data_IF_076825565696
#
_entry.id   IF_076825565696
#
_cell.length_a   1.000
_cell.length_b   1.000
_cell.length_c   1.000
_cell.angle_alpha   90.00
_cell.angle_beta   90.00
_cell.angle_gamma   90.00
#
_symmetry.space_group_name_H-M   'P 1'
#
loop_
_entity.id
_entity.type
_entity.pdbx_description
1 polymer ?
#
# COMPACT_ATOMS: atom_id res chain seq x y z
N UNK A 1 -7.05 9.60 -9.85
CA UNK A 1 -7.94 10.88 -10.29
C UNK A 1 -7.32 10.60 -11.99
N UNK A 2 -7.66 9.96 -13.04
CA UNK A 2 -7.88 10.29 -14.31
C UNK A 2 -8.49 11.70 -15.40
N UNK A 3 -8.00 11.80 -16.05
CA UNK A 3 -8.71 12.81 -16.84
C UNK A 3 -10.04 12.33 -16.97
N UNK A 4 -10.67 11.66 -16.94
CA UNK A 4 -12.40 11.01 -17.73
C UNK A 4 -12.51 10.88 -16.02
N UNK A 5 -12.08 10.70 -14.74
CA UNK A 5 -12.16 10.58 -13.45
C UNK A 5 -12.90 12.20 -12.93
N UNK A 6 -11.60 13.36 -13.07
CA UNK A 6 -11.86 14.65 -13.25
C UNK A 6 -12.60 15.23 -13.83
N UNK A 7 -12.92 15.09 -15.14
CA UNK A 7 -13.86 15.14 -16.02
C UNK A 7 -15.70 15.46 -15.40
N UNK A 8 -15.85 13.71 -14.72
CA UNK A 8 -17.11 13.33 -13.84
C UNK A 8 -17.06 14.29 -12.68
N UNK A 9 -16.03 14.16 -11.62
CA UNK A 9 -15.71 15.22 -10.89
C UNK A 9 -16.85 16.81 -11.18
N UNK A 10 -15.85 17.12 -11.79
CA UNK A 10 -16.56 18.27 -12.46
C UNK A 10 -17.72 18.66 -12.60
N UNK A 11 -17.75 17.63 -13.32
CA UNK A 11 -19.86 17.60 -14.30
C UNK A 11 -20.44 17.04 -12.52
N UNK A 12 -20.07 16.76 -11.75
CA UNK A 12 -21.16 16.43 -10.77
C UNK A 12 -21.25 17.66 -9.49
N UNK A 13 -20.19 18.29 -9.60
CA UNK A 13 -19.90 19.20 -8.80
C UNK A 13 -20.61 20.65 -9.48
N UNK A 14 -20.35 20.94 -10.85
CA UNK A 14 -21.29 21.73 -11.73
C UNK A 14 -23.07 21.37 -12.01
N UNK A 15 -23.37 20.18 -12.16
CA UNK A 15 -24.95 19.59 -11.87
C UNK A 15 -24.36 19.22 -13.91
N UNK A 16 -23.45 19.51 -14.81
CA UNK A 16 -23.80 19.82 -16.27
C UNK A 16 -23.61 18.09 -16.62
N UNK A 17 -23.93 17.96 -17.99
CA UNK A 17 -23.59 16.38 -18.54
C UNK A 17 -22.05 16.37 -18.47
N UNK A 18 -21.56 14.81 -18.44
CA UNK A 18 -20.71 14.80 -18.36
C UNK A 18 -20.23 14.62 -20.02
N UNK A 19 -20.64 14.80 -21.08
CA UNK A 19 -20.02 15.01 -22.26
C UNK A 19 -19.46 16.91 -22.20
N UNK A 20 -20.21 17.84 -21.78
CA UNK A 20 -19.96 18.63 -21.97
C UNK A 20 -18.55 19.16 -20.67
N UNK A 21 -18.38 18.57 -19.74
CA UNK A 21 -17.45 18.69 -18.52
C UNK A 21 -16.19 18.10 -19.23
N UNK A 22 -16.24 17.28 -20.10
CA UNK A 22 -14.63 16.77 -20.72
C UNK A 22 -14.81 17.18 -21.42
N UNK A 23 -15.57 18.07 -22.53
CA UNK A 23 -15.40 18.68 -23.60
C UNK A 23 -14.68 19.79 -23.33
N UNK A 24 -15.17 21.02 -21.67
CA UNK A 24 -14.73 22.23 -20.95
C UNK A 24 -13.50 21.76 -21.06
N UNK A 25 -12.98 20.67 -20.05
CA UNK A 25 -11.68 20.27 -19.89
C UNK A 25 -10.49 20.19 -21.08
N UNK A 26 -10.96 19.36 -22.20
CA UNK A 26 -10.46 19.36 -22.86
C UNK A 26 -9.73 20.92 -23.97
N UNK A 27 -10.98 21.44 -24.01
CA UNK A 27 -11.28 22.96 -24.34
C UNK A 27 -9.83 23.84 -23.84
N UNK A 28 -10.07 23.67 -22.48
CA UNK A 28 -9.32 24.39 -21.35
C UNK A 28 -7.54 23.99 -21.63
N UNK A 29 -7.59 22.76 -21.48
CA UNK A 29 -5.76 22.41 -22.04
C UNK A 29 -5.75 22.76 -23.26
N UNK A 30 -6.18 22.41 -23.87
CA UNK A 30 -5.86 22.91 -25.36
C UNK A 30 -5.43 24.42 -25.63
N UNK A 31 -6.06 25.03 -24.85
CA UNK A 31 -6.08 26.70 -24.68
C UNK A 31 -4.82 26.85 -23.54
N UNK A 32 -4.79 26.45 -22.77
CA UNK A 32 -3.21 26.71 -21.93
C UNK A 32 -2.41 26.16 -22.90
N UNK A 33 -2.10 25.00 -23.54
CA UNK A 33 -0.95 25.01 -24.52
C UNK A 33 -0.98 25.75 -25.48
N UNK A 34 -1.96 25.99 -26.18
CA UNK A 34 -1.39 27.06 -27.44
C UNK A 34 -1.59 28.63 -27.44
N UNK A 35 -2.03 29.03 -26.15
CA UNK A 35 -1.50 30.18 -25.53
C UNK A 35 -0.05 30.43 -24.62
N UNK A 36 0.47 29.09 -24.60
CA UNK A 36 1.98 29.42 -23.70
C UNK A 36 2.87 28.98 -25.09
N UNK A 37 2.64 28.42 -26.24
CA UNK A 37 3.71 27.72 -27.46
C UNK A 37 3.45 29.14 -27.69
N UNK A 38 2.71 30.24 -28.07
CA UNK A 38 2.96 31.97 -28.11
C UNK A 38 3.66 32.74 -27.16
N UNK A 39 4.37 31.87 -26.48
CA UNK A 39 5.57 32.46 -25.71
C UNK A 39 5.09 33.30 -24.73
N UNK A 40 3.60 33.21 -24.38
CA UNK A 40 2.65 33.77 -23.50
C UNK A 40 2.45 33.26 -22.31
N UNK A 41 2.61 33.77 -20.92
CA UNK A 41 2.04 32.74 -19.57
C UNK A 41 0.61 33.21 -19.46
N UNK A 42 0.55 31.60 -18.82
CA UNK A 42 -0.92 31.48 -19.03
C UNK A 42 -1.01 31.41 -17.21
N UNK A 43 -1.46 32.70 -16.25
CA UNK A 43 -1.55 32.72 -15.25
C UNK A 43 -3.03 32.05 -14.26
N UNK A 44 -3.33 31.07 -13.61
CA UNK A 44 -4.27 30.99 -13.05
C UNK A 44 -4.00 31.10 -11.47
N UNK A 45 -4.58 31.95 -11.17
CA UNK A 45 -4.91 32.81 -9.79
C UNK A 45 -5.49 31.58 -8.56
N UNK A 46 -4.44 31.20 -7.66
CA UNK A 46 -4.78 30.35 -6.11
C UNK A 46 -4.44 28.55 -6.97
N UNK A 47 -3.91 28.79 -8.48
CA UNK A 47 -3.34 27.38 -9.00
C UNK A 47 -1.50 27.76 -9.34
N UNK A 48 -1.49 27.94 -10.30
CA UNK A 48 -0.65 28.36 -11.33
C UNK A 48 -0.04 29.25 -12.24
N UNK A 49 1.09 29.11 -12.82
CA UNK A 49 1.51 29.41 -13.91
C UNK A 49 2.22 29.19 -15.04
N UNK A 50 1.61 28.37 -16.06
CA UNK A 50 2.13 27.76 -16.94
C UNK A 50 2.92 28.94 -17.34
N UNK A 51 4.10 28.28 -18.97
CA UNK A 51 4.97 29.05 -19.08
C UNK A 51 6.53 28.66 -20.17
N UNK A 52 6.59 28.83 -21.37
CA UNK A 52 7.32 28.63 -21.81
C UNK A 52 9.03 28.70 -21.14
N UNK A 53 10.05 28.11 -21.24
CA UNK A 53 11.24 28.77 -20.60
C UNK A 53 12.56 27.74 -21.64
N UNK A 54 13.26 28.67 -22.08
CA UNK A 54 14.45 28.34 -22.92
C UNK A 54 15.58 27.50 -22.02
N UNK A 55 16.10 26.51 -22.70
CA UNK A 55 16.96 25.59 -21.75
C UNK A 55 18.33 25.95 -22.86
N UNK A 56 19.23 26.35 -22.18
CA UNK A 56 20.41 26.53 -22.66
C UNK A 56 21.31 25.26 -23.12
N UNK A 57 22.29 25.16 -24.21
CA UNK A 57 22.80 23.83 -24.08
C UNK A 57 23.55 23.41 -23.16
N UNK A 58 23.83 22.39 -23.39
CA UNK A 58 24.76 21.36 -21.76
C UNK A 58 25.24 20.16 -22.53
N UNK A 59 25.89 19.63 -21.82
CA UNK A 59 26.95 18.38 -21.62
C UNK A 59 26.03 17.27 -20.74
N UNK A 60 25.41 16.46 -21.02
CA UNK A 60 24.76 15.44 -20.62
C UNK A 60 25.34 13.93 -20.42
N UNK A 61 24.54 13.07 -19.55
CA UNK A 61 25.66 11.67 -19.32
C UNK A 61 24.53 10.81 -19.65
N UNK A 62 24.70 10.05 -20.88
CA UNK A 62 24.29 8.88 -21.16
C UNK A 62 23.79 7.80 -19.94
N UNK A 63 22.76 7.62 -19.49
CA UNK A 63 22.94 6.66 -18.46
C UNK A 63 22.99 4.97 -18.90
N UNK A 64 22.58 4.99 -20.08
CA UNK A 64 23.27 3.24 -20.41
C UNK A 64 24.45 3.37 -20.57
N UNK A 65 25.77 4.25 -20.87
CA UNK A 65 26.79 4.27 -21.40
C UNK A 65 27.84 4.93 -20.01
N UNK A 66 27.36 5.97 -19.75
CA UNK A 66 27.97 6.77 -18.75
C UNK A 66 29.05 7.94 -19.98
N UNK A 67 28.71 7.88 -20.91
CA UNK A 67 29.78 8.64 -22.18
C UNK A 67 28.74 9.98 -21.88
N UNK A 68 29.85 10.99 -21.98
CA UNK A 68 29.26 12.43 -22.49
C UNK A 68 28.59 12.25 -23.97
N UNK A 69 27.53 13.48 -23.45
CA UNK A 69 26.72 13.54 -24.93
C UNK A 69 26.06 14.70 -24.80
N UNK A 70 25.88 15.55 -26.24
CA UNK A 70 25.66 17.32 -26.14
C UNK A 70 24.13 17.21 -25.91
N UNK A 71 23.56 17.96 -25.14
CA UNK A 71 22.18 18.33 -25.11
C UNK A 71 22.25 19.78 -25.74
N UNK A 72 21.06 19.82 -26.76
CA UNK A 72 21.30 21.25 -27.69
C UNK A 72 20.47 22.21 -26.92
N UNK A 73 19.93 23.30 -27.26
CA UNK A 73 18.84 24.04 -26.89
C UNK A 73 17.77 24.23 -27.02
N UNK A 74 17.07 24.13 -26.34
CA UNK A 74 15.28 23.67 -26.85
C UNK A 74 14.57 24.26 -25.82
N UNK A 75 13.12 24.66 -26.36
CA UNK A 75 12.33 25.21 -25.22
C UNK A 75 11.68 23.94 -24.42
N UNK A 76 10.85 24.19 -23.16
CA UNK A 76 10.53 23.15 -22.57
C UNK A 76 9.38 24.32 -21.40
N UNK A 77 8.15 23.38 -21.79
CA UNK A 77 7.01 23.72 -20.81
C UNK A 77 7.56 23.81 -19.13
N UNK A 78 7.02 24.79 -18.35
CA UNK A 78 7.22 25.00 -16.78
C UNK A 78 6.17 25.35 -16.54
N UNK A 79 5.71 24.70 -14.84
CA UNK A 79 4.30 24.92 -14.69
C UNK A 79 4.79 25.54 -13.10
N UNK A 80 4.51 26.84 -12.32
CA UNK A 80 5.13 27.07 -11.17
C UNK A 80 4.21 27.12 -9.98
N UNK A 81 3.77 26.45 -9.19
CA UNK A 81 2.92 26.81 -8.37
C UNK A 81 2.71 27.98 -7.82
N UNK A 82 1.37 28.34 -7.80
CA UNK A 82 0.53 29.55 -6.49
C UNK A 82 1.01 29.26 -5.10
N UNK A 83 1.31 30.35 -4.29
CA UNK A 83 1.31 30.34 -3.01
C UNK A 83 -0.17 29.34 -2.36
N UNK A 84 -1.38 30.04 -2.99
CA UNK A 84 -2.33 29.85 -2.28
C UNK A 84 -2.45 28.05 -2.15
N UNK A 85 -2.28 27.20 -3.67
CA UNK A 85 -2.30 26.08 -3.85
C UNK A 85 -0.92 25.46 -2.98
N UNK A 86 0.17 26.08 -2.71
CA UNK A 86 1.18 25.03 -1.71
C UNK A 86 1.00 25.59 -0.47
N UNK A 87 0.02 26.38 0.08
CA UNK A 87 -0.05 26.62 1.21
C UNK A 87 -1.36 25.40 1.75
N UNK A 88 -2.51 25.53 0.84
CA UNK A 88 -3.54 24.27 1.26
C UNK A 88 -2.52 22.67 0.92
N UNK A 89 -1.55 22.61 0.44
CA UNK A 89 -1.48 21.30 0.24
C UNK A 89 -0.22 20.92 1.52
N UNK A 90 0.32 22.14 1.74
CA UNK A 90 1.29 22.26 3.30
C UNK A 90 0.08 22.13 4.70
N UNK A 91 -1.25 22.64 4.64
CA UNK A 91 -2.48 22.53 5.59
C UNK A 91 -2.84 21.06 5.90
N UNK A 92 -2.73 20.15 4.70
CA UNK A 92 -3.14 18.31 4.75
C UNK A 92 -1.69 18.62 6.08
N UNK A 93 -2.34 17.88 7.25
CA UNK A 93 -2.23 17.37 8.04
C UNK A 93 -1.35 15.71 7.55
N UNK A 94 -0.10 15.88 7.72
CA UNK A 94 0.72 14.59 7.65
C UNK A 94 0.16 13.37 8.78
N UNK A 95 -0.56 12.64 8.56
CA UNK A 95 -0.84 11.22 9.23
C UNK A 95 0.71 10.98 9.67
N UNK A 96 0.69 10.96 11.05
CA UNK A 96 2.16 10.29 11.28
C UNK A 96 1.67 9.10 12.77
N UNK A 97 0.12 8.52 12.53
CA UNK A 97 0.03 7.54 13.14
C UNK A 97 0.08 6.26 12.94
N UNK A 98 1.06 5.56 13.89
CA UNK A 98 0.95 4.19 13.40
C UNK A 98 -0.12 3.06 13.12
N UNK A 99 -0.11 2.29 12.44
CA UNK A 99 -1.16 1.39 12.05
C UNK A 99 -1.36 0.42 13.27
N UNK A 100 -2.46 0.09 14.03
CA UNK A 100 -2.46 -1.24 14.98
C UNK A 100 -3.12 -2.58 14.30
N UNK A 101 -2.76 -3.29 15.35
CA UNK A 101 -3.26 -4.87 14.23
C UNK A 101 -3.75 -5.60 16.13
N UNK A 102 -4.73 -6.28 15.96
CA UNK A 102 -5.41 -7.11 16.75
C UNK A 102 -5.95 -8.39 16.60
N UNK A 103 -6.01 -9.13 17.41
CA UNK A 103 -6.13 -10.70 16.82
C UNK A 103 -7.67 -11.18 16.17
N UNK A 104 -7.87 -11.71 14.79
CA UNK A 104 -9.20 -11.96 14.12
C UNK A 104 -9.90 -13.61 15.08
N UNK A 105 -9.71 -14.47 14.31
CA UNK A 105 -10.13 -15.39 14.16
C UNK A 105 -8.82 -16.51 14.30
N UNK A 106 -8.77 -16.59 15.67
CA UNK A 106 -7.38 -17.67 16.59
C UNK A 106 -8.39 -18.79 17.79
N UNK A 107 -8.38 -19.75 17.01
CA UNK A 107 -8.83 -21.00 17.77
C UNK A 107 -7.82 -22.17 17.84
N UNK A 108 -7.58 -22.47 18.91
CA UNK A 108 -7.15 -24.12 19.65
C UNK A 108 -7.52 -25.36 18.44
N UNK A 109 -6.53 -25.79 18.26
CA UNK A 109 -6.29 -27.29 17.94
C UNK A 109 -6.57 -28.22 18.57
N UNK A 110 -8.13 -29.15 18.30
CA UNK A 110 -8.05 -29.92 19.10
C UNK A 110 -8.59 -31.70 18.64
N UNK A 111 -8.08 -31.83 17.38
CA UNK A 111 -8.33 -32.64 16.36
C UNK A 111 -7.39 -33.01 15.42
N UNK A 112 -6.50 -34.05 15.04
CA UNK A 112 -5.76 -34.27 14.52
C UNK A 112 -6.04 -33.92 12.86
N UNK A 113 -4.97 -33.56 11.79
CA UNK A 113 -5.19 -33.27 10.63
C UNK A 113 -3.86 -32.83 9.52
N UNK A 114 -3.73 -32.89 8.70
CA UNK A 114 -2.88 -32.66 7.41
C UNK A 114 -2.71 -31.42 6.76
N UNK A 115 -3.96 -30.73 7.27
CA UNK A 115 -3.99 -29.15 6.33
C UNK A 115 -3.47 -28.53 7.29
N UNK A 116 -3.18 -27.32 6.77
CA UNK A 116 -2.67 -26.20 7.13
C UNK A 116 -3.67 -25.48 8.22
N UNK A 117 -3.08 -25.33 9.30
CA UNK A 117 -4.32 -24.05 10.39
C UNK A 117 -3.93 -22.79 9.66
N UNK A 118 -5.22 -22.42 9.76
CA UNK A 118 -5.57 -21.29 9.61
C UNK A 118 -5.98 -20.28 10.73
N UNK A 119 -5.54 -19.02 10.63
CA UNK A 119 -5.89 -17.69 11.42
C UNK A 119 -6.14 -16.53 10.78
N UNK A 120 -6.51 -15.53 11.50
CA UNK A 120 -7.36 -13.91 10.95
C UNK A 120 -6.30 -12.82 11.78
N UNK A 121 -5.72 -12.30 11.18
CA UNK A 121 -5.58 -10.68 12.25
C UNK A 121 -5.68 -9.63 11.31
N UNK A 122 -6.18 -8.52 12.18
CA UNK A 122 -7.32 -7.45 11.63
C UNK A 122 -5.95 -6.56 11.92
N UNK A 123 -5.73 -5.91 10.59
CA UNK A 123 -5.33 -4.47 10.60
C UNK A 123 -5.83 -3.17 10.73
N UNK A 124 -5.49 -2.12 11.15
CA UNK A 124 -6.46 -1.02 11.07
C UNK A 124 -5.99 0.32 11.87
N UNK A 125 -6.49 1.66 10.77
CA UNK A 125 -5.98 2.58 10.95
C UNK A 125 -6.88 3.90 10.74
N UNK A 126 -6.22 5.33 11.07
CA UNK A 126 -7.50 6.22 10.91
C UNK A 126 -7.69 6.47 9.27
N UNK A 127 -7.06 6.55 8.51
CA UNK A 127 -6.43 6.89 7.01
C UNK A 127 -6.43 5.16 6.34
N UNK A 128 -5.87 4.49 6.86
CA UNK A 128 -6.31 3.40 6.16
C UNK A 128 -5.03 2.75 5.22
N UNK A 129 -5.09 1.20 5.75
CA UNK A 129 -3.88 0.22 5.48
C UNK A 129 -3.22 0.29 3.74
N UNK A 130 -2.18 0.09 3.23
CA UNK A 130 -1.57 -0.04 2.26
C UNK A 130 -1.24 -1.36 1.85
N UNK A 131 -2.14 -1.63 1.32
CA UNK A 131 -2.56 -2.98 0.92
C UNK A 131 -1.23 -3.77 -0.04
N UNK A 132 -0.76 -2.97 -0.48
CA UNK A 132 0.56 -3.48 -1.31
C UNK A 132 1.72 -4.15 -0.29
N UNK A 133 1.61 -3.77 1.06
CA UNK A 133 2.50 -3.83 2.05
C UNK A 133 2.34 -5.61 2.96
N UNK A 134 0.77 -5.51 2.53
CA UNK A 134 0.72 -7.14 3.27
C UNK A 134 1.05 -7.96 2.30
N UNK A 135 2.11 -8.75 2.95
CA UNK A 135 2.90 -9.89 2.93
C UNK A 135 2.11 -11.47 2.03
N UNK A 136 2.61 -11.29 0.93
CA UNK A 136 2.17 -11.59 -0.21
C UNK A 136 1.13 -11.53 -1.13
N UNK A 137 0.90 -10.87 -2.11
CA UNK A 137 0.58 -10.98 -3.98
C UNK A 137 1.91 -10.97 -4.70
N UNK A 138 3.35 -10.76 -4.70
CA UNK A 138 4.22 -10.85 -5.70
C UNK A 138 5.79 -10.37 -5.11
N UNK A 139 5.54 -10.68 -3.79
CA UNK A 139 7.28 -10.79 -3.10
C UNK A 139 8.31 -11.86 -3.15
N UNK A 140 9.25 -11.99 -4.53
CA UNK A 140 10.46 -12.58 -4.66
C UNK A 140 11.24 -12.53 -3.47
N UNK A 141 11.09 -12.02 -2.06
CA UNK A 141 11.62 -11.46 -1.39
C UNK A 141 10.81 -11.08 -0.12
N UNK A 142 11.47 -12.27 0.45
CA UNK A 142 11.52 -12.54 1.87
C UNK A 142 10.50 -11.93 3.58
N UNK A 143 9.36 -10.73 2.46
CA UNK A 143 8.77 -10.11 3.67
C UNK A 143 7.38 -10.97 3.63
N UNK A 144 7.63 -11.30 5.08
CA UNK A 144 6.13 -12.34 5.90
C UNK A 144 5.75 -11.39 6.81
N UNK A 145 5.14 -11.14 7.22
CA UNK A 145 4.30 -10.25 8.04
C UNK A 145 3.74 -10.93 9.71
N UNK A 146 4.21 -11.88 9.47
CA UNK A 146 4.01 -12.81 10.78
C UNK A 146 4.38 -13.97 10.44
N UNK A 147 4.74 -14.21 11.74
CA UNK A 147 5.75 -15.63 12.83
C UNK A 147 5.02 -16.20 13.27
N UNK A 148 5.43 -17.42 13.34
CA UNK A 148 4.44 -18.03 14.47
C UNK A 148 5.87 -19.41 14.93
N UNK A 149 5.99 -19.57 17.02
CA UNK A 149 6.66 -19.98 17.15
C UNK A 149 5.98 -20.63 17.66
N UNK A 150 6.50 -22.12 18.69
CA UNK A 150 6.25 -22.86 19.06
C UNK A 150 6.60 -24.02 19.65
N UNK A 151 6.44 -25.46 20.63
CA UNK A 151 6.93 -25.92 21.35
C UNK A 151 8.24 -26.81 20.44
N UNK A 152 9.04 -27.05 20.90
CA UNK A 152 10.08 -27.81 20.41
C UNK A 152 11.01 -26.80 19.41
N UNK A 153 11.21 -25.76 19.69
CA UNK A 153 11.58 -25.03 18.26
C UNK A 153 11.32 -24.29 17.22
N UNK A 154 9.89 -25.08 16.93
CA UNK A 154 9.36 -24.49 16.11
C UNK A 154 8.87 -23.12 15.80
N UNK A 155 9.52 -22.46 14.31
CA UNK A 155 9.24 -21.09 14.05
C UNK A 155 9.19 -21.01 12.27
N UNK A 156 8.36 -20.59 12.11
CA UNK A 156 7.45 -20.75 10.90
C UNK A 156 7.23 -19.04 10.73
N UNK A 157 7.77 -18.57 9.68
CA UNK A 157 7.08 -17.37 8.34
C UNK A 157 5.89 -17.42 7.71
N UNK A 158 5.11 -16.77 8.40
CA UNK A 158 3.46 -17.27 7.51
C UNK A 158 3.70 -16.28 6.47
N UNK A 159 2.34 -16.61 4.93
CA UNK A 159 2.37 -15.87 3.79
C UNK A 159 0.30 -15.58 4.33
N UNK A 160 0.24 -14.19 3.96
CA UNK A 160 -0.96 -14.08 3.61
C UNK A 160 -1.71 -14.82 2.47
N UNK A 161 -2.88 -15.41 2.38
CA UNK A 161 -3.38 -16.70 1.90
C UNK A 161 -4.70 -15.99 1.21
N UNK A 162 -5.07 -14.59 2.17
CA UNK A 162 -6.44 -14.04 1.64
C UNK A 162 -6.39 -12.71 2.30
N UNK A 163 -6.83 -12.07 2.02
CA UNK A 163 -6.97 -10.11 2.38
C UNK A 163 -8.11 -10.05 1.89
N UNK A 164 -8.86 -9.36 3.11
CA UNK A 164 -10.73 -8.78 3.16
C UNK A 164 -10.53 -7.08 3.36
N UNK A 165 -10.82 -6.32 2.83
CA UNK A 165 -11.33 -4.96 3.18
C UNK A 165 -11.82 -5.11 4.50
N UNK A 166 -12.01 -4.27 5.85
CA UNK A 166 -13.01 -3.94 6.47
C UNK A 166 -14.36 -3.10 6.16
N UNK A 167 -15.08 -3.01 7.03
CA UNK A 167 -16.58 -2.22 6.48
C UNK A 167 -16.37 -0.97 6.32
N UNK A 168 -15.34 -0.53 7.12
CA UNK A 168 -15.10 1.11 7.16
C UNK A 168 -14.17 1.44 5.79
N UNK A 169 -13.44 0.63 5.22
CA UNK A 169 -12.36 0.76 4.51
C UNK A 169 -11.24 1.18 4.48
N UNK A 170 -11.06 1.07 5.89
CA UNK A 170 -9.68 1.74 6.63
C UNK A 170 -8.96 0.51 7.23
N UNK A 171 -9.44 -0.49 7.86
CA UNK A 171 -8.82 -1.88 8.05
C UNK A 171 -8.32 -3.02 7.06
N UNK A 172 -7.61 -3.93 7.13
CA UNK A 172 -7.95 -5.20 6.53
C UNK A 172 -7.88 -6.45 7.30
N UNK A 173 -8.46 -6.69 7.47
CA UNK A 173 -8.83 -8.77 7.85
C UNK A 173 -7.62 -9.48 6.80
N UNK A 174 -6.12 -10.15 7.10
CA UNK A 174 -5.65 -10.88 6.95
C UNK A 174 -5.76 -12.01 7.73
N UNK A 175 -6.19 -13.35 6.27
CA UNK A 175 -6.12 -14.99 6.76
C UNK A 175 -4.66 -15.05 6.14
N UNK A 176 -3.87 -16.01 7.37
CA UNK A 176 -2.87 -16.48 7.42
C UNK A 176 -2.27 -18.14 7.28
N UNK A 177 -1.59 -19.03 6.96
CA UNK A 177 -1.36 -20.69 6.90
C UNK A 177 -0.26 -20.57 7.47
N UNK A 178 -0.09 -21.41 8.36
CA UNK A 178 0.88 -22.52 9.12
C UNK A 178 0.76 -23.66 8.98
N UNK A 179 2.24 -24.13 8.67
CA UNK A 179 2.06 -25.49 8.65
C UNK A 179 1.88 -26.15 9.93
N UNK A 180 1.69 -27.51 10.28
CA UNK A 180 2.02 -28.40 11.39
C UNK A 180 3.89 -28.83 11.89
N UNK A 181 4.19 -28.92 12.53
CA UNK A 181 5.42 -29.52 13.13
C UNK A 181 5.71 -30.78 12.09
N UNK A 182 6.86 -31.04 11.46
CA UNK A 182 6.57 -32.84 11.14
C UNK A 182 5.42 -32.66 9.68
N UNK A 183 4.71 -32.00 9.75
CA UNK A 183 3.57 -32.04 7.98
C UNK A 183 2.15 -32.06 8.76
N UNK A 184 2.19 -33.05 9.73
CA UNK A 184 0.70 -33.40 10.75
C UNK A 184 0.56 -32.84 11.79
N UNK A 185 -0.31 -32.25 11.95
CA UNK A 185 -1.21 -31.76 13.49
C UNK A 185 -1.28 -33.22 14.87
N UNK A 186 -0.21 -33.80 15.14
CA UNK A 186 -0.95 -34.92 16.13
C UNK A 186 -0.38 -34.29 17.68
N UNK A 187 -0.34 -35.16 18.05
CA UNK A 187 0.02 -35.27 19.73
C UNK A 187 1.48 -34.37 20.26
N UNK A 188 2.00 -35.04 18.98
CA UNK A 188 3.36 -34.48 18.74
C UNK A 188 4.00 -32.88 18.90
N UNK A 189 2.65 -32.18 18.37
CA UNK A 189 2.94 -30.72 17.80
C UNK A 189 2.14 -30.05 19.34
N UNK A 190 1.85 -31.09 20.01
CA UNK A 190 0.89 -29.98 21.52
C UNK A 190 1.62 -28.88 22.02
N UNK A 191 1.36 -28.14 22.94
CA UNK A 191 1.36 -27.07 23.16
C UNK A 191 1.07 -25.80 22.74
N UNK A 192 1.86 -24.59 23.17
CA UNK A 192 1.17 -23.00 22.99
C UNK A 192 2.05 -22.93 21.47
N UNK A 193 1.59 -22.00 20.77
CA UNK A 193 2.27 -21.71 19.82
C UNK A 193 1.48 -20.10 19.78
N UNK A 194 2.61 -19.34 19.52
CA UNK A 194 2.53 -17.41 19.34
C UNK A 194 2.68 -17.21 17.86
N UNK A 195 1.85 -16.32 18.24
CA UNK A 195 2.04 -15.02 16.66
C UNK A 195 2.55 -14.17 16.56
N UNK A 196 3.58 -14.07 16.33
CA UNK A 196 4.04 -12.28 16.29
C UNK A 196 4.21 -11.94 14.74
N UNK A 197 3.80 -10.05 15.27
CA UNK A 197 3.74 -9.35 13.95
C UNK A 197 5.07 -9.27 13.45
N UNK A 198 6.03 -9.26 12.56
CA UNK A 198 7.41 -8.90 12.50
C UNK A 198 7.36 -7.09 11.98
N UNK A 199 8.90 -6.37 12.43
CA UNK A 199 8.75 -5.31 12.48
C UNK A 199 9.05 -4.90 10.75
N UNK A 200 8.14 -3.70 10.93
CA UNK A 200 8.41 -2.36 9.61
C UNK A 200 7.48 -3.93 8.23
N UNK A 201 6.62 -4.37 8.32
CA UNK A 201 6.22 -5.53 6.63
C UNK A 201 4.94 -4.38 7.11
N UNK A 202 4.35 -4.18 7.98
CA UNK A 202 2.91 -3.68 7.09
C UNK A 202 2.98 -2.42 7.66
N UNK A 203 2.48 -1.18 6.64
CA UNK A 203 2.01 0.57 6.69
C UNK A 203 1.00 0.96 6.41
N UNK A 204 0.86 2.01 6.82
CA UNK A 204 -0.52 2.27 6.34
C UNK A 204 -0.07 3.45 4.87
N UNK A 205 -1.26 4.46 4.45
CA UNK A 205 -1.23 5.02 3.06
C UNK A 205 -0.42 5.98 3.01
N UNK A 206 0.59 6.52 4.58
CA UNK A 206 1.77 7.49 4.60
C UNK A 206 2.78 7.25 4.38
N UNK A 207 3.23 5.52 4.94
CA UNK A 207 4.22 5.03 5.32
C UNK A 207 4.91 5.30 6.66
N UNK A 208 3.68 5.18 7.65
CA UNK A 208 3.75 4.94 8.80
C UNK A 208 3.68 3.36 9.10
N UNK A 209 4.71 2.52 9.44
CA UNK A 209 4.99 1.02 9.27
C UNK A 209 4.32 0.58 11.24
N UNK A 210 3.42 -0.36 11.02
CA UNK A 210 3.49 -1.31 12.46
C UNK A 210 4.99 -1.98 13.13
N UNK A 211 5.24 -1.56 14.56
CA UNK A 211 6.04 -2.49 15.40
C UNK A 211 5.91 -3.51 15.48
N UNK A 212 7.37 -4.19 15.62
CA UNK A 212 6.95 -5.78 16.08
C UNK A 212 6.25 -5.78 17.12
N UNK A 213 5.08 -7.10 17.49
CA UNK A 213 4.59 -7.21 18.52
C UNK A 213 3.70 -8.57 18.47
N UNK A 214 3.05 -9.38 19.68
CA UNK A 214 3.09 -10.68 19.88
C UNK A 214 0.79 -10.06 19.70
N UNK A 215 0.13 -10.82 18.21
CA UNK A 215 -0.45 -10.30 18.03
C UNK A 215 -1.80 -11.33 18.72
N UNK A 216 -1.44 -12.62 19.27
CA UNK A 216 -2.04 -13.87 19.97
C UNK A 216 -1.10 -15.51 20.06
N UNK A 217 -2.49 -16.03 20.78
CA UNK A 217 -1.89 -17.40 20.75
C UNK A 217 -2.90 -18.50 20.12
N UNK A 218 -2.57 -19.68 19.99
CA UNK A 218 -3.17 -20.50 19.89
C UNK A 218 -2.96 -22.12 20.32
N UNK A 219 -3.32 -23.07 21.18
CA UNK A 219 -3.18 -23.94 22.04
C UNK A 219 -3.25 -25.27 20.67
N UNK A 220 -2.35 -26.37 21.22
CA UNK A 220 -2.49 -27.41 20.26
C UNK A 220 -2.50 -28.21 21.47
N UNK A 221 -3.95 -29.44 21.51
CA UNK A 221 -4.19 -30.51 22.57
C UNK A 221 -4.86 -31.48 22.21
N UNK A 222 -4.30 -32.01 20.91
CA UNK A 222 -4.68 -33.66 20.25
C UNK A 222 -4.40 -34.62 21.09
N UNK A 223 -5.71 -35.32 21.75
CA UNK A 223 -5.21 -36.76 22.22
C UNK A 223 -4.33 -37.52 22.08
N UNK A 224 -3.06 -37.97 22.72
CA UNK A 224 -2.29 -38.70 22.12
C UNK A 224 -3.54 -40.17 21.89
N UNK A 225 -3.19 -40.92 20.95
CA UNK A 225 -3.87 -41.88 20.89
C UNK A 225 -3.37 -43.63 22.10
N UNK A 226 -3.91 -44.18 22.54
CA UNK A 226 -4.04 -44.81 23.17
C UNK A 226 -3.74 -46.09 22.87
N UNK A 227 -1.83 -46.51 22.30
CA UNK A 227 -1.82 -47.29 21.72
C UNK A 227 -2.31 -48.89 22.46
N UNK A 228 -2.83 -49.39 21.80
CA UNK A 228 -3.87 -50.99 22.23
C UNK A 228 -2.19 -51.57 22.41
N UNK A 229 -2.03 -51.84 23.38
CA UNK A 229 -1.41 -53.01 23.69
C UNK A 229 -1.96 -54.05 23.39
#
# INVERSE_FOLDING_TARGET
MNQLELANAIAQELQIGGYDADRFLKVTLEKIISTVTTNQPVELQGFGTFAMRPNAPRTGTSPATGEPFNVPARWSASFKIDKAFKERVEAVPLDQSSPTVSPGTISDIIAPGDKPYYFTVEFSDDVGIKASTIGGKNSELGELDVRVTGPNGFNQLTRATRTKTTADKKGRIVTYAVGAPGGVWDFTANGQYQIDLLEAQVSDLMGNFLSSTTVGNFNVAIPGGSGGI
#
